data_IF_934198195347
#
_entry.id   IF_934198195347
#
_cell.length_a   1.000
_cell.length_b   1.000
_cell.length_c   1.000
_cell.angle_alpha   90.00
_cell.angle_beta   90.00
_cell.angle_gamma   90.00
#
_symmetry.space_group_name_H-M   'P 1'
#
loop_
_entity.id
_entity.type
_entity.pdbx_description
1 polymer ?
#
# COMPACT_ATOMS: atom_id res chain seq x y z
N UNK A 1 3.79 65.26 39.41
CA UNK A 1 3.18 66.18 38.46
C UNK A 1 3.22 65.42 37.11
N UNK A 2 2.67 65.14 35.87
CA UNK A 2 1.14 64.57 36.11
C UNK A 2 1.75 63.79 34.64
N UNK A 3 0.83 62.96 34.15
CA UNK A 3 0.64 62.04 33.08
C UNK A 3 -0.30 62.84 32.08
N UNK A 4 0.36 62.92 30.87
CA UNK A 4 -0.49 63.37 29.73
C UNK A 4 0.13 62.57 28.19
N UNK A 5 0.13 61.36 27.88
CA UNK A 5 0.15 61.28 26.27
C UNK A 5 -1.21 60.76 26.04
N UNK A 6 -1.46 61.79 25.20
CA UNK A 6 -2.64 61.59 23.99
C UNK A 6 -2.95 60.70 22.99
N UNK A 7 -4.16 60.51 22.86
CA UNK A 7 -4.97 60.37 21.53
C UNK A 7 -4.73 60.40 20.33
N UNK A 8 -4.02 60.14 19.03
CA UNK A 8 -4.06 59.97 17.95
C UNK A 8 -4.81 59.02 17.11
N UNK A 9 -5.86 58.80 16.64
CA UNK A 9 -6.67 57.70 15.92
C UNK A 9 -6.21 58.35 14.44
N UNK A 10 -6.16 57.38 13.56
CA UNK A 10 -6.04 57.06 12.08
C UNK A 10 -6.02 55.69 11.75
N UNK A 11 -6.08 55.12 10.58
CA UNK A 11 -7.75 55.05 9.98
C UNK A 11 -8.46 53.77 9.72
N UNK A 12 -9.37 53.06 9.73
CA UNK A 12 -10.12 51.85 9.43
C UNK A 12 -9.89 51.47 7.19
N UNK A 13 -9.11 50.62 6.98
CA UNK A 13 -9.08 49.61 6.33
C UNK A 13 -7.65 48.49 5.73
N UNK A 14 -7.67 47.35 6.17
CA UNK A 14 -7.01 46.51 5.77
C UNK A 14 -7.04 45.09 6.29
N UNK A 15 -8.35 44.55 5.66
CA UNK A 15 -8.85 43.29 5.63
C UNK A 15 -7.32 42.86 5.47
N UNK A 16 -6.35 41.85 6.05
CA UNK A 16 -5.66 40.84 5.31
C UNK A 16 -6.96 39.51 5.18
N UNK A 17 -7.04 39.63 3.35
CA UNK A 17 -7.62 38.06 2.72
C UNK A 17 -5.95 37.35 2.79
N UNK A 18 -6.34 36.55 3.97
CA UNK A 18 -5.46 35.51 4.18
C UNK A 18 -7.06 34.05 3.82
N UNK A 19 -6.94 34.40 2.62
CA UNK A 19 -7.65 33.04 1.84
C UNK A 19 -6.51 31.70 1.72
N UNK A 20 -6.17 31.16 2.81
CA UNK A 20 -6.28 29.71 2.87
C UNK A 20 -6.09 28.71 1.98
N UNK A 21 -5.04 28.19 1.43
CA UNK A 21 -5.11 27.87 0.11
C UNK A 21 -6.43 26.36 0.38
N UNK A 22 -6.15 25.89 1.23
CA UNK A 22 -6.37 24.73 2.22
C UNK A 22 -7.81 24.19 1.99
N UNK A 23 -8.61 25.45 1.78
CA UNK A 23 -10.76 25.13 1.93
C UNK A 23 -10.67 25.22 0.31
N UNK A 24 -9.96 25.43 -0.43
CA UNK A 24 -10.23 25.08 -2.05
C UNK A 24 -10.27 23.54 -1.97
N UNK A 25 -8.77 23.08 -2.17
CA UNK A 25 -8.12 21.77 -1.96
C UNK A 25 -9.21 20.68 -1.64
N UNK A 26 -9.59 20.76 0.14
CA UNK A 26 -10.93 20.59 0.34
C UNK A 26 -11.89 20.46 -0.61
N UNK A 27 -12.97 21.28 -1.01
CA UNK A 27 -13.65 21.30 -1.57
C UNK A 27 -13.45 20.73 -2.96
N UNK A 28 -12.61 20.95 -3.53
CA UNK A 28 -12.28 20.11 -4.62
C UNK A 28 -12.22 18.63 -4.39
N UNK A 29 -11.76 18.31 -3.18
CA UNK A 29 -12.04 16.64 -2.23
C UNK A 29 -12.98 16.41 -1.97
N UNK A 30 -13.51 17.11 -1.71
CA UNK A 30 -15.53 16.83 -1.57
C UNK A 30 -16.18 16.87 -2.62
N UNK A 31 -15.77 17.34 -3.69
CA UNK A 31 -16.45 17.17 -4.92
C UNK A 31 -16.38 15.53 -5.57
N UNK A 32 -14.68 15.25 -5.51
CA UNK A 32 -14.95 13.99 -5.99
C UNK A 32 -15.12 12.66 -5.23
N UNK A 33 -15.99 13.16 -4.03
CA UNK A 33 -16.11 12.33 -2.91
C UNK A 33 -18.03 11.77 -2.96
N UNK A 34 -18.29 12.73 -3.98
CA UNK A 34 -19.98 12.66 -4.63
C UNK A 34 -20.27 10.83 -5.19
N UNK A 35 -21.38 10.52 -4.43
CA UNK A 35 -21.14 9.18 -4.59
C UNK A 35 -21.95 8.75 -6.63
N UNK A 36 -21.50 8.31 -6.74
CA UNK A 36 -21.99 7.69 -8.38
C UNK A 36 -23.15 6.38 -7.95
N UNK A 37 -24.01 6.72 -8.89
CA UNK A 37 -25.52 5.70 -8.52
C UNK A 37 -25.20 4.34 -8.89
N UNK A 38 -25.23 3.36 -7.72
CA UNK A 38 -25.33 1.79 -7.54
C UNK A 38 -25.76 1.06 -8.97
N UNK A 39 -26.96 1.48 -9.41
CA UNK A 39 -27.29 0.97 -10.95
C UNK A 39 -26.80 1.07 -12.31
N UNK A 40 -25.72 2.17 -12.21
CA UNK A 40 -25.10 2.83 -13.47
C UNK A 40 -23.83 1.84 -13.07
N UNK A 41 -23.28 1.71 -11.85
CA UNK A 41 -22.15 0.75 -11.73
C UNK A 41 -22.03 -0.36 -12.17
N UNK A 42 -23.07 -1.50 -12.22
CA UNK A 42 -23.46 -2.71 -12.00
C UNK A 42 -23.27 -2.52 -13.76
N UNK A 43 -23.32 -1.88 -14.29
CA UNK A 43 -23.49 -1.78 -15.86
C UNK A 43 -22.16 -1.72 -16.56
N UNK A 44 -21.57 -0.77 -15.98
CA UNK A 44 -20.00 -0.11 -16.16
C UNK A 44 -19.51 -1.84 -15.71
N UNK A 45 -19.58 -2.28 -14.71
CA UNK A 45 -18.82 -3.42 -14.39
C UNK A 45 -19.10 -4.44 -15.43
N UNK A 46 -20.11 -5.13 -15.74
CA UNK A 46 -20.51 -5.81 -16.65
C UNK A 46 -20.08 -5.38 -17.74
N UNK A 47 -20.06 -4.04 -18.04
CA UNK A 47 -19.22 -3.90 -19.29
C UNK A 47 -17.31 -3.91 -19.46
N UNK A 48 -17.21 -3.29 -18.42
CA UNK A 48 -15.69 -3.88 -18.08
C UNK A 48 -15.03 -5.49 -17.96
N UNK A 49 -15.64 -6.31 -17.33
CA UNK A 49 -15.48 -7.84 -17.37
C UNK A 49 -15.95 -8.16 -18.58
N UNK A 50 -17.08 -7.95 -19.33
CA UNK A 50 -17.01 -8.43 -20.90
C UNK A 50 -16.03 -7.72 -21.63
N UNK A 51 -15.27 -7.22 -21.19
CA UNK A 51 -14.39 -6.50 -22.59
C UNK A 51 -13.96 -7.64 -22.92
N UNK A 52 -13.68 -8.87 -22.02
CA UNK A 52 -13.01 -9.68 -22.82
C UNK A 52 -13.29 -11.04 -23.38
N UNK A 53 -14.63 -11.08 -22.66
CA UNK A 53 -15.64 -12.16 -23.63
C UNK A 53 -16.65 -12.50 -22.42
N UNK A 54 -17.90 -12.99 -23.26
CA UNK A 54 -19.24 -13.40 -22.54
C UNK A 54 -19.40 -14.42 -21.01
N UNK A 55 -17.89 -15.41 -21.18
CA UNK A 55 -17.64 -16.19 -20.23
C UNK A 55 -16.94 -15.46 -19.12
N UNK A 56 -17.25 -15.44 -17.91
CA UNK A 56 -16.69 -14.98 -16.91
C UNK A 56 -15.56 -15.63 -16.14
N UNK A 57 -15.22 -16.97 -16.86
CA UNK A 57 -14.16 -17.85 -16.34
C UNK A 57 -13.22 -17.24 -17.21
N UNK A 58 -13.42 -17.25 -18.39
CA UNK A 58 -12.17 -17.14 -19.75
C UNK A 58 -11.50 -15.56 -19.23
N UNK A 59 -12.94 -14.54 -19.07
CA UNK A 59 -12.22 -13.28 -18.44
C UNK A 59 -11.27 -13.26 -17.61
N UNK A 60 -11.70 -13.65 -16.52
CA UNK A 60 -10.85 -14.03 -15.40
C UNK A 60 -9.11 -14.44 -15.71
N UNK A 61 -9.37 -15.56 -16.48
CA UNK A 61 -8.29 -16.27 -16.74
C UNK A 61 -6.91 -15.10 -17.56
N UNK A 62 -7.93 -14.56 -18.80
CA UNK A 62 -7.30 -13.75 -19.25
C UNK A 62 -6.72 -12.54 -18.55
N UNK A 63 -7.75 -12.11 -17.64
CA UNK A 63 -7.22 -11.08 -16.28
C UNK A 63 -6.04 -11.70 -15.67
N UNK A 64 -6.33 -13.18 -15.58
CA UNK A 64 -4.78 -13.88 -14.56
C UNK A 64 -3.20 -13.75 -15.49
N UNK A 65 -3.22 -14.09 -16.72
CA UNK A 65 -2.70 -14.23 -17.83
C UNK A 65 -2.13 -12.87 -17.80
N UNK A 66 -2.46 -11.66 -18.03
CA UNK A 66 -2.02 -10.27 -18.19
C UNK A 66 -1.50 -9.83 -16.81
N UNK A 67 -2.45 -10.26 -15.62
CA UNK A 67 -1.96 -9.78 -13.79
C UNK A 67 -0.26 -10.81 -14.06
N UNK A 68 -0.27 -11.75 -14.66
CA UNK A 68 1.26 -12.57 -14.25
C UNK A 68 1.87 -11.96 -15.17
N UNK A 69 1.86 -11.63 -15.90
CA UNK A 69 2.77 -11.06 -16.92
C UNK A 69 3.38 -10.01 -16.56
N UNK A 70 2.77 -9.10 -16.16
CA UNK A 70 3.06 -7.67 -15.29
C UNK A 70 4.16 -7.69 -14.35
N UNK A 71 3.37 -8.91 -13.12
CA UNK A 71 4.24 -9.70 -12.13
C UNK A 71 5.58 -10.00 -12.48
N UNK A 72 6.01 -10.75 -13.58
CA UNK A 72 7.14 -11.47 -14.00
C UNK A 72 7.55 -10.34 -14.62
N UNK A 73 7.42 -9.39 -15.61
CA UNK A 73 8.01 -8.52 -16.46
C UNK A 73 8.44 -7.24 -15.19
N UNK A 74 7.97 -7.44 -13.56
CA UNK A 74 8.41 -6.65 -13.10
C UNK A 74 9.83 -7.12 -12.33
N UNK A 75 9.14 -8.09 -11.85
CA UNK A 75 10.47 -10.12 -10.99
C UNK A 75 11.74 -9.50 -11.73
N UNK A 76 11.44 -9.74 -13.21
CA UNK A 76 12.75 -9.83 -14.16
C UNK A 76 13.05 -8.42 -13.91
N UNK A 77 12.75 -7.42 -14.52
CA UNK A 77 13.23 -6.29 -13.90
C UNK A 77 14.69 -6.29 -13.09
N UNK A 78 13.83 -6.44 -11.73
CA UNK A 78 14.31 -6.61 -10.22
C UNK A 78 15.21 -7.09 -10.45
N UNK A 79 14.92 -8.14 -10.81
CA UNK A 79 16.03 -9.76 -10.84
C UNK A 79 17.60 -8.94 -11.65
N UNK A 80 17.28 -8.14 -13.24
CA UNK A 80 18.00 -7.63 -13.88
C UNK A 80 19.21 -6.68 -13.39
N UNK A 81 18.60 -6.05 -12.56
CA UNK A 81 18.60 -5.05 -11.99
C UNK A 81 20.07 -4.98 -10.70
N UNK A 82 19.19 -6.29 -9.99
CA UNK A 82 20.26 -6.84 -9.08
C UNK A 82 21.70 -7.65 -9.73
N UNK A 83 21.14 -8.54 -10.36
CA UNK A 83 22.42 -9.08 -11.10
C UNK A 83 23.49 -8.29 -11.73
N UNK A 84 23.02 -7.01 -11.85
CA UNK A 84 23.92 -5.61 -12.39
C UNK A 84 24.60 -5.05 -11.49
N UNK A 85 23.75 -5.01 -9.85
CA UNK A 85 24.76 -4.19 -9.12
C UNK A 85 24.02 -2.99 -9.18
N UNK A 86 23.35 -2.74 -9.74
CA UNK A 86 22.82 -1.38 -9.63
C UNK A 86 22.87 -0.71 -8.65
N UNK A 87 21.68 -1.51 -7.54
CA UNK A 87 20.95 -1.07 -6.45
C UNK A 87 21.78 -2.07 -5.44
N UNK A 88 22.14 -1.50 -3.99
CA UNK A 88 22.27 -2.68 -2.97
C UNK A 88 21.46 -3.55 -2.59
N UNK A 89 21.60 -5.08 -2.43
CA UNK A 89 20.52 -6.30 -2.07
C UNK A 89 19.21 -5.71 -1.37
N UNK A 90 19.32 -4.71 -0.29
CA UNK A 90 18.64 -4.39 1.03
C UNK A 90 17.68 -3.73 -0.05
N UNK A 91 18.01 -2.54 -0.58
CA UNK A 91 17.50 -1.23 -1.57
C UNK A 91 16.36 -2.42 -3.07
N UNK A 92 17.35 -2.93 -3.59
CA UNK A 92 16.63 -3.51 -3.90
C UNK A 92 15.72 -4.68 -3.97
N UNK A 93 15.65 -5.04 -2.69
CA UNK A 93 14.32 -6.24 -2.23
C UNK A 93 12.77 -5.34 -1.74
N UNK A 94 13.85 -3.94 -1.03
CA UNK A 94 12.56 -3.17 -1.15
C UNK A 94 11.79 -2.49 -2.11
N UNK A 95 12.50 -2.16 -3.19
CA UNK A 95 11.59 -1.61 -4.25
C UNK A 95 10.77 -3.10 -4.70
N UNK A 96 11.14 -3.95 -5.14
CA UNK A 96 10.30 -5.20 -5.30
C UNK A 96 9.11 -5.42 -4.72
N UNK A 97 9.15 -5.35 -3.49
CA UNK A 97 8.85 -5.07 -2.47
C UNK A 97 7.64 -4.37 -2.67
N UNK A 98 7.81 -2.84 -2.88
CA UNK A 98 6.76 -1.87 -3.06
C UNK A 98 5.76 -2.29 -4.16
N UNK A 99 6.77 -2.31 -5.66
CA UNK A 99 6.73 -2.55 -6.59
C UNK A 99 5.83 -3.39 -7.37
N UNK A 100 5.82 -4.84 -6.83
CA UNK A 100 4.74 -6.00 -7.32
C UNK A 100 3.70 -5.56 -6.41
N UNK A 101 3.71 -5.46 -5.14
CA UNK A 101 2.19 -5.20 -4.36
C UNK A 101 1.33 -4.35 -5.05
N UNK A 102 2.22 -2.86 -5.43
CA UNK A 102 1.62 -2.02 -5.58
C UNK A 102 0.60 -2.12 -7.31
N UNK A 103 1.55 -2.73 -8.02
CA UNK A 103 1.13 -3.20 -9.37
C UNK A 103 0.37 -4.11 -9.44
N UNK A 104 0.34 -5.55 -8.27
CA UNK A 104 -0.55 -6.34 -8.50
C UNK A 104 -2.09 -5.61 -7.99
N UNK A 105 -2.27 -4.56 -7.02
CA UNK A 105 -3.21 -3.99 -6.91
C UNK A 105 -4.12 -3.01 -7.96
N UNK A 106 -3.26 -2.66 -8.71
CA UNK A 106 -3.45 -2.21 -9.46
C UNK A 106 -4.43 -3.01 -11.05
N UNK A 107 -4.32 -3.99 -10.62
CA UNK A 107 -4.17 -5.60 -11.56
C UNK A 107 -5.93 -5.82 -11.35
N UNK A 108 -6.18 -5.45 -9.86
CA UNK A 108 -7.30 -5.65 -9.67
C UNK A 108 -9.10 -5.29 -10.17
N UNK A 109 -8.97 -4.21 -10.63
CA UNK A 109 -9.84 -4.12 -11.74
C UNK A 109 -10.17 -5.15 -12.52
N UNK A 110 -9.45 -5.58 -13.24
CA UNK A 110 -9.36 -6.68 -14.46
C UNK A 110 -10.14 -8.17 -13.85
N UNK A 111 -10.14 -7.77 -12.96
CA UNK A 111 -10.62 -9.67 -12.16
C UNK A 111 -11.78 -9.46 -12.38
N UNK A 112 -13.01 -10.12 -12.24
CA UNK A 112 -15.02 -10.35 -12.18
C UNK A 112 -14.88 -10.00 -11.06
N UNK A 113 -16.18 -9.27 -10.97
CA UNK A 113 -16.66 -9.11 -9.70
C UNK A 113 -17.22 -10.24 -8.54
N UNK A 114 -17.09 -10.53 -7.62
CA UNK A 114 -17.46 -11.81 -6.59
C UNK A 114 -16.28 -12.19 -6.52
N UNK A 115 -16.73 -13.37 -5.47
CA UNK A 115 -15.69 -14.47 -4.71
C UNK A 115 -14.76 -14.94 -5.48
N UNK A 116 -15.37 -15.88 -7.13
CA UNK A 116 -14.34 -15.94 -8.01
C UNK A 116 -13.27 -15.42 -8.55
N UNK A 117 -13.48 -14.10 -9.28
CA UNK A 117 -12.42 -13.10 -9.41
C UNK A 117 -11.24 -13.15 -8.00
N UNK A 118 -12.05 -13.77 -6.91
CA UNK A 118 -11.30 -13.05 -5.19
C UNK A 118 -10.12 -14.22 -5.58
N UNK A 119 -10.26 -14.98 -5.83
CA UNK A 119 -9.51 -16.47 -5.97
C UNK A 119 -8.84 -16.03 -7.16
N UNK A 120 -9.29 -16.01 -8.03
CA UNK A 120 -8.56 -16.11 -9.44
C UNK A 120 -7.18 -15.35 -9.44
N UNK A 121 -7.91 -13.98 -8.46
CA UNK A 121 -6.59 -12.82 -8.33
C UNK A 121 -5.65 -13.08 -7.31
N UNK A 122 -5.90 -14.48 -6.66
CA UNK A 122 -5.11 -15.00 -4.95
C UNK A 122 -4.28 -15.90 -5.35
N UNK A 123 -4.56 -16.78 -6.38
CA UNK A 123 -3.89 -17.74 -7.10
C UNK A 123 -2.56 -16.83 -7.72
N UNK A 124 -2.56 -15.65 -8.17
CA UNK A 124 -0.82 -15.68 -8.63
C UNK A 124 -0.25 -14.93 -7.37
N UNK A 125 -0.21 -14.11 -6.25
CA UNK A 125 0.30 -14.33 -5.19
C UNK A 125 0.51 -15.78 -4.65
N UNK A 126 -0.31 -16.61 -4.45
CA UNK A 126 -0.20 -18.16 -3.90
C UNK A 126 0.77 -18.90 -4.77
N UNK A 127 0.91 -18.78 -6.02
CA UNK A 127 1.94 -19.37 -6.86
C UNK A 127 3.60 -18.78 -6.50
N UNK A 128 3.27 -17.69 -6.33
CA UNK A 128 4.46 -17.07 -5.80
C UNK A 128 4.51 -17.50 -4.31
N UNK A 129 3.92 -17.72 -3.24
CA UNK A 129 4.08 -18.04 -1.90
C UNK A 129 4.64 -19.62 -2.26
N UNK A 130 4.37 -21.21 -3.23
CA UNK A 130 4.80 -21.92 -3.38
C UNK A 130 6.45 -22.14 -4.56
N UNK A 131 6.61 -21.08 -4.75
CA UNK A 131 7.96 -20.60 -5.50
C UNK A 131 8.65 -20.23 -4.44
N UNK A 132 8.52 -19.78 -3.33
CA UNK A 132 9.32 -19.07 -2.36
C UNK A 132 9.21 -20.33 -1.73
N UNK A 133 8.81 -21.35 -1.42
CA UNK A 133 8.53 -22.40 -0.25
C UNK A 133 9.80 -23.25 -0.95
N UNK A 134 9.36 -23.74 -2.32
CA UNK A 134 10.04 -24.60 -2.86
C UNK A 134 11.76 -23.87 -2.91
N UNK A 135 12.05 -23.07 -3.34
CA UNK A 135 13.46 -22.30 -3.01
C UNK A 135 13.73 -22.21 -2.36
N UNK A 136 13.35 -21.87 -0.45
CA UNK A 136 13.46 -21.67 0.53
C UNK A 136 13.64 -23.10 1.15
N UNK A 137 12.96 -24.01 0.98
CA UNK A 137 13.85 -25.41 1.12
C UNK A 137 14.27 -26.02 0.48
N UNK A 138 15.40 -25.24 -0.62
CA UNK A 138 16.22 -26.06 -0.99
C UNK A 138 15.91 -27.16 -2.87
N UNK A 139 14.41 -26.76 -2.71
CA UNK A 139 13.88 -27.82 -4.04
C UNK A 139 14.64 -27.50 -5.09
N UNK A 140 14.38 -26.02 -5.34
CA UNK A 140 14.25 -25.40 -6.55
C UNK A 140 15.81 -24.17 -6.25
N UNK A 141 16.43 -24.21 -7.30
CA UNK A 141 17.77 -23.48 -7.25
C UNK A 141 17.55 -22.11 -8.34
N UNK A 142 17.08 -21.14 -7.81
CA UNK A 142 17.39 -19.55 -8.75
C UNK A 142 17.85 -18.57 -8.15
N UNK A 143 19.12 -18.47 -8.33
CA UNK A 143 20.32 -17.30 -7.29
C UNK A 143 19.79 -15.98 -7.97
N UNK A 144 18.99 -15.92 -9.14
CA UNK A 144 18.77 -14.56 -9.64
C UNK A 144 17.40 -14.02 -8.95
N UNK A 145 16.20 -14.86 -8.70
CA UNK A 145 15.41 -14.10 -7.95
C UNK A 145 16.12 -14.34 -6.28
N UNK A 146 16.45 -14.94 -5.44
CA UNK A 146 16.73 -14.88 -4.73
C UNK A 146 18.04 -13.59 -3.97
N UNK A 147 18.78 -13.14 -4.72
CA UNK A 147 19.25 -12.26 -4.75
C UNK A 147 19.10 -11.04 -5.03
N UNK A 148 17.07 -10.75 -5.66
CA UNK A 148 16.11 -9.83 -5.59
C UNK A 148 15.55 -9.78 -4.78
N UNK A 149 15.74 -10.30 -3.99
CA UNK A 149 14.40 -10.96 -2.76
C UNK A 149 15.23 -10.84 -1.09
N UNK A 150 16.56 -11.29 -1.26
CA UNK A 150 16.74 -11.44 0.28
C UNK A 150 17.95 -10.51 0.40
N UNK A 151 18.21 -10.48 1.56
CA UNK A 151 19.34 -9.31 2.25
C UNK A 151 20.72 -10.21 2.00
N UNK A 152 21.06 -11.31 2.30
CA UNK A 152 22.27 -11.81 2.53
C UNK A 152 22.57 -12.87 1.17
N UNK A 153 21.44 -13.19 0.91
CA UNK A 153 21.66 -14.43 -0.65
C UNK A 153 21.29 -15.43 -0.35
N UNK A 154 20.75 -15.78 0.70
CA UNK A 154 20.42 -17.13 1.47
C UNK A 154 19.02 -17.48 1.54
N UNK A 155 19.05 -18.78 0.68
CA UNK A 155 18.05 -18.95 0.46
C UNK A 155 16.94 -19.32 1.53
N UNK A 156 16.94 -19.58 2.81
CA UNK A 156 16.32 -19.13 4.24
C UNK A 156 15.67 -18.10 3.73
N UNK A 157 16.05 -17.04 3.61
CA UNK A 157 15.59 -15.50 4.01
C UNK A 157 14.26 -15.50 2.97
N UNK A 158 14.44 -16.11 2.28
CA UNK A 158 12.58 -16.07 1.50
C UNK A 158 11.66 -16.58 2.34
N UNK A 159 11.54 -17.58 3.17
CA UNK A 159 10.83 -17.96 4.22
C UNK A 159 9.99 -16.90 4.82
N UNK A 160 10.83 -16.15 5.28
CA UNK A 160 10.19 -14.74 6.33
C UNK A 160 9.77 -13.40 5.70
N UNK A 161 10.40 -12.28 5.55
CA UNK A 161 9.65 -11.65 4.67
C UNK A 161 8.93 -11.43 3.60
N UNK A 162 9.52 -11.79 2.18
CA UNK A 162 8.85 -12.27 0.79
C UNK A 162 7.94 -12.97 1.45
N UNK A 163 7.98 -14.23 1.64
CA UNK A 163 7.10 -15.13 2.21
C UNK A 163 5.90 -14.58 2.75
N UNK A 164 5.93 -13.81 4.13
CA UNK A 164 4.62 -12.82 4.80
C UNK A 164 4.20 -12.13 3.85
N UNK A 165 5.22 -11.00 3.07
CA UNK A 165 4.46 -10.29 2.04
C UNK A 165 3.45 -10.91 1.06
N UNK A 166 3.92 -12.24 0.37
CA UNK A 166 3.20 -12.76 -0.19
C UNK A 166 1.90 -13.33 0.35
N UNK A 167 1.78 -13.45 1.61
CA UNK A 167 1.33 -14.82 2.30
C UNK A 167 -0.31 -13.52 2.33
N UNK A 168 0.44 -12.08 2.87
CA UNK A 168 -0.70 -10.64 3.53
C UNK A 168 -1.23 -10.33 1.80
N UNK A 169 -1.05 -10.46 0.90
CA UNK A 169 -1.17 -10.15 -0.84
C UNK A 169 -2.11 -10.93 -0.94
N UNK A 170 -2.03 -12.24 -0.69
CA UNK A 170 -2.98 -13.52 -0.95
C UNK A 170 -3.81 -13.20 0.03
N UNK A 171 -4.00 -13.08 1.43
CA UNK A 171 -5.14 -12.94 2.17
C UNK A 171 -6.11 -12.03 2.34
N UNK A 172 -5.30 -11.22 1.91
CA UNK A 172 -6.15 -9.70 1.55
C UNK A 172 -6.88 -9.79 0.00
N UNK A 173 -6.31 -10.35 -0.93
CA UNK A 173 -6.93 -10.89 -2.04
C UNK A 173 -8.30 -11.57 -2.00
N UNK A 174 -7.91 -13.20 -1.21
CA UNK A 174 -8.65 -13.71 -0.97
C UNK A 174 -10.32 -13.26 -0.10
N UNK A 175 -9.83 -12.84 1.12
CA UNK A 175 -10.91 -12.85 2.03
C UNK A 175 -11.93 -11.07 1.93
N UNK A 176 -10.36 -10.55 2.21
CA UNK A 176 -11.54 -8.63 2.30
C UNK A 176 -11.88 -8.31 0.93
N UNK A 177 -10.65 -9.09 -0.55
CA UNK A 177 -11.08 -8.01 -1.80
C UNK A 177 -11.14 -6.74 -1.90
N UNK A 178 -11.29 -6.20 -3.37
CA UNK A 178 -10.82 -4.88 -3.65
C UNK A 178 -12.17 -3.94 -3.36
N UNK A 179 -13.28 -4.53 -2.40
CA UNK A 179 -14.27 -3.53 -1.99
C UNK A 179 -14.19 -3.32 -0.55
N UNK A 180 -13.31 -3.90 0.38
CA UNK A 180 -12.94 -3.73 1.65
C UNK A 180 -11.37 -2.74 1.35
N UNK A 181 -11.99 -1.38 2.56
CA UNK A 181 -11.12 -0.69 2.80
C UNK A 181 -9.81 -1.40 3.54
N UNK A 182 -9.84 -2.30 4.19
CA UNK A 182 -8.82 -3.28 4.75
C UNK A 182 -7.93 -3.58 4.45
N UNK A 183 -8.28 -4.60 3.62
CA UNK A 183 -7.61 -4.99 2.30
C UNK A 183 -6.52 -3.91 1.64
N UNK A 184 -7.05 -2.70 1.51
CA UNK A 184 -6.37 -1.19 0.61
C UNK A 184 -5.16 -1.21 1.51
N UNK A 185 -5.80 -0.99 3.37
CA UNK A 185 -5.05 -0.30 4.20
C UNK A 185 -3.52 -1.69 4.25
N UNK A 186 -3.88 -3.04 4.38
CA UNK A 186 -3.17 -3.83 4.82
C UNK A 186 -1.98 -3.86 3.68
N UNK A 187 -2.51 -3.85 2.28
CA UNK A 187 -1.07 -4.09 1.36
C UNK A 187 -0.76 -3.02 1.32
N UNK A 188 -1.45 -1.66 1.32
CA UNK A 188 -0.90 -0.44 1.31
C UNK A 188 0.38 0.06 2.20
N UNK A 189 -0.12 -0.22 3.56
CA UNK A 189 0.94 0.20 4.68
C UNK A 189 2.07 -1.11 4.51
N UNK A 190 1.83 -2.02 4.38
CA UNK A 190 3.04 -2.96 4.12
C UNK A 190 3.71 -2.87 3.09
N UNK A 191 3.21 -2.29 1.54
CA UNK A 191 4.01 -2.32 0.65
C UNK A 191 4.34 -1.55 0.80
N UNK A 192 3.67 0.15 0.80
CA UNK A 192 4.54 1.51 0.50
C UNK A 192 5.01 2.04 1.92
N UNK A 193 3.97 1.68 3.21
CA UNK A 193 4.87 2.04 4.15
C UNK A 193 6.21 1.62 4.63
N UNK A 194 5.67 0.30 5.19
CA UNK A 194 7.27 -0.38 5.28
C UNK A 194 8.62 -0.15 4.47
N UNK A 195 7.69 -0.29 2.93
CA UNK A 195 9.04 0.02 2.18
C UNK A 195 9.71 0.62 2.25
N UNK A 196 8.68 1.97 2.23
CA UNK A 196 9.27 3.34 2.34
C UNK A 196 10.17 3.68 3.42
N UNK A 197 9.77 3.11 4.93
CA UNK A 197 10.35 3.89 6.49
C UNK A 197 11.44 3.07 6.04
N UNK A 198 11.68 1.61 5.93
CA UNK A 198 12.96 1.13 5.28
C UNK A 198 14.19 2.09 4.32
N UNK A 199 13.49 2.86 3.17
CA UNK A 199 14.49 3.31 2.46
C UNK A 199 14.68 4.92 2.70
N UNK A 200 13.67 5.33 3.33
CA UNK A 200 13.86 6.80 4.16
C UNK A 200 14.50 6.81 5.18
N UNK A 201 14.62 5.73 6.41
CA UNK A 201 15.11 5.14 7.79
C UNK A 201 16.36 5.24 7.03
N UNK A 202 17.13 4.33 6.29
CA UNK A 202 18.23 4.36 5.48
C UNK A 202 19.12 5.33 5.43
N UNK A 203 18.33 5.71 4.40
CA UNK A 203 19.11 7.75 3.64
C UNK A 203 19.04 8.69 4.74
N UNK A 204 17.80 8.83 5.70
CA UNK A 204 17.44 10.14 6.49
C UNK A 204 17.43 9.63 8.03
N UNK A 205 17.28 8.60 8.53
CA UNK A 205 17.23 8.33 9.74
C UNK A 205 18.19 8.47 10.82
N UNK A 206 18.66 9.43 10.52
CA UNK A 206 20.06 10.10 11.68
C UNK A 206 18.93 9.92 12.79
N UNK A 207 17.80 10.49 13.09
CA UNK A 207 17.25 10.79 14.55
C UNK A 207 16.60 9.34 15.11
N UNK A 208 17.15 8.20 16.00
CA UNK A 208 16.69 7.24 16.41
C UNK A 208 15.60 7.59 17.68
N UNK A 209 14.66 6.37 17.70
CA UNK A 209 13.41 6.65 18.53
C UNK A 209 14.22 5.80 19.77
N UNK A 210 13.66 7.17 21.39
CA UNK A 210 14.22 6.64 22.45
C UNK A 210 13.74 5.55 22.81
N UNK A 211 12.78 4.69 22.18
CA UNK A 211 12.42 3.58 22.55
C UNK A 211 13.22 2.39 21.73
N UNK A 212 13.79 2.62 20.49
CA UNK A 212 14.15 1.53 19.37
C UNK A 212 15.13 2.26 18.59
N UNK A 213 16.66 1.82 18.88
CA UNK A 213 17.71 2.21 18.30
C UNK A 213 17.76 2.06 17.05
N UNK A 214 17.40 0.59 16.17
CA UNK A 214 17.29 0.27 15.03
C UNK A 214 16.21 1.08 14.19
N UNK A 215 15.36 1.81 14.61
CA UNK A 215 14.20 2.09 13.95
C UNK A 215 14.57 3.95 14.49
N UNK A 216 13.55 5.13 13.46
CA UNK A 216 14.36 6.48 13.27
C UNK A 216 12.95 7.12 12.98
N UNK A 217 13.06 8.37 13.34
CA UNK A 217 11.59 9.28 13.61
C UNK A 217 11.15 9.38 11.85
N UNK A 218 12.39 9.50 11.59
CA UNK A 218 12.06 9.91 10.36
C UNK A 218 11.63 8.89 9.06
N UNK A 219 12.08 6.90 9.78
CA UNK A 219 11.26 5.72 9.04
C UNK A 219 10.05 5.82 9.22
N UNK A 220 9.41 5.94 11.00
CA UNK A 220 7.95 5.77 11.26
C UNK A 220 7.21 6.89 10.25
N UNK A 221 7.51 8.13 9.79
CA UNK A 221 6.93 9.88 9.27
C UNK A 221 6.67 8.97 7.99
N UNK A 222 7.63 8.15 7.57
CA UNK A 222 7.68 7.58 6.06
C UNK A 222 6.67 6.75 5.97
N UNK A 223 6.68 5.90 6.75
CA UNK A 223 5.35 4.68 7.26
C UNK A 223 4.31 5.29 6.82
N UNK A 224 3.58 6.23 7.83
CA UNK A 224 2.97 6.19 7.70
C UNK A 224 1.70 7.50 7.15
N UNK A 225 2.89 8.14 6.25
CA UNK A 225 2.84 8.99 5.15
C UNK A 225 2.74 8.49 3.69
N UNK A 226 3.11 7.54 3.70
CA UNK A 226 3.92 6.35 2.24
C UNK A 226 2.75 5.56 2.31
N UNK A 227 1.90 4.70 3.49
CA UNK A 227 0.88 3.87 3.76
C UNK A 227 -0.51 4.63 3.46
N UNK A 228 -0.86 5.66 4.13
CA UNK A 228 -2.11 6.66 3.77
C UNK A 228 -1.78 7.29 2.50
N UNK A 229 -1.04 7.76 1.60
CA UNK A 229 -0.64 8.35 0.67
C UNK A 229 -1.10 7.46 -0.60
N UNK A 230 -0.59 6.10 -0.13
CA UNK A 230 -1.17 4.61 -1.00
C UNK A 230 -2.63 4.73 -1.13
N UNK A 231 -2.63 4.53 0.18
CA UNK A 231 -4.55 3.96 0.45
C UNK A 231 -5.20 4.68 0.87
N UNK A 232 -5.10 6.04 -0.11
CA UNK A 232 -5.74 7.51 -0.67
C UNK A 232 -5.89 7.31 -1.97
N UNK A 233 -4.94 6.95 -2.96
CA UNK A 233 -4.58 6.83 -4.30
C UNK A 233 -5.36 5.58 -4.21
N UNK A 234 -5.23 4.21 -3.48
CA UNK A 234 -6.13 3.09 -4.01
C UNK A 234 -7.46 3.26 -3.70
N UNK A 235 -7.99 4.00 -3.04
CA UNK A 235 -9.44 4.28 -2.84
C UNK A 235 -9.77 5.23 -4.00
N UNK A 236 -8.84 6.30 -4.26
CA UNK A 236 -9.66 6.98 -4.93
C UNK A 236 -9.50 6.16 -6.58
N UNK A 237 -8.50 5.30 -6.92
CA UNK A 237 -9.00 4.75 -8.24
C UNK A 237 -9.92 3.93 -8.03
N UNK A 238 -9.94 2.84 -6.60
CA UNK A 238 -11.24 2.18 -6.88
C UNK A 238 -12.57 2.66 -6.94
N UNK A 239 -12.76 3.65 -6.13
CA UNK A 239 -13.89 4.70 -6.13
C UNK A 239 -14.41 5.22 -8.09
N UNK A 240 -13.28 5.00 -8.79
CA UNK A 240 -13.72 5.19 -10.28
C UNK A 240 -14.09 4.16 -10.86
N UNK A 241 -13.84 2.53 -10.25
CA UNK A 241 -14.47 1.77 -10.77
C UNK A 241 -15.87 1.54 -10.12
N UNK A 242 -16.24 2.03 -9.21
CA UNK A 242 -17.37 1.74 -8.30
C UNK A 242 -17.37 0.60 -7.43
N UNK A 243 -16.06 0.23 -6.96
CA UNK A 243 -15.71 -0.86 -5.79
C UNK A 243 -16.16 -0.32 -4.47
N UNK A 244 -15.69 0.74 -4.26
CA UNK A 244 -16.03 1.23 -3.42
C UNK A 244 -16.44 2.80 -2.83
N UNK A 245 -17.49 3.22 -1.91
CA UNK A 245 -17.37 4.99 -2.10
C UNK A 245 -15.89 5.39 -1.02
N UNK A 246 -15.92 6.47 -1.84
CA UNK A 246 -14.90 7.22 -1.19
C UNK A 246 -15.45 7.99 -0.21
N UNK A 247 -15.21 7.92 1.19
CA UNK A 247 -16.29 8.92 2.39
C UNK A 247 -14.91 9.64 2.70
N UNK A 248 -15.49 10.55 3.97
CA UNK A 248 -14.35 11.09 4.85
C UNK A 248 -14.16 9.98 6.16
N UNK A 249 -14.87 9.06 6.48
CA UNK A 249 -15.27 8.20 7.31
C UNK A 249 -13.87 7.16 6.80
N UNK A 250 -14.06 6.76 5.53
CA UNK A 250 -12.75 5.76 4.87
C UNK A 250 -11.27 6.69 4.76
N UNK A 251 -11.40 7.71 4.46
CA UNK A 251 -10.14 8.84 5.25
C UNK A 251 -9.72 8.56 6.05
N UNK A 252 -10.56 8.97 6.97
CA UNK A 252 -9.95 8.62 8.49
C UNK A 252 -9.37 7.82 8.97
N UNK A 253 -10.39 6.50 8.59
CA UNK A 253 -9.72 4.75 8.83
C UNK A 253 -9.02 4.70 7.86
N UNK A 254 -8.15 5.21 7.32
CA UNK A 254 -7.06 4.85 6.50
C UNK A 254 -5.35 5.73 7.47
N UNK A 255 -5.85 7.26 8.06
CA UNK A 255 -4.92 7.58 8.68
C UNK A 255 -5.02 6.76 9.98
N UNK A 256 -5.95 6.54 10.47
CA UNK A 256 -6.00 5.76 12.20
C UNK A 256 -4.75 4.62 11.77
N UNK A 257 -5.25 3.43 10.78
CA UNK A 257 -4.34 2.51 10.30
C UNK A 257 -3.23 3.05 10.01
N UNK A 258 -3.02 3.91 9.45
CA UNK A 258 -1.26 4.10 9.09
C UNK A 258 -0.47 4.25 10.27
N UNK A 259 -1.44 5.81 11.11
CA UNK A 259 -0.68 5.63 12.13
C UNK A 259 -0.32 4.34 13.15
N UNK A 260 -1.38 3.81 12.98
CA UNK A 260 -1.19 2.21 14.28
C UNK A 260 0.11 1.42 13.39
N UNK A 261 0.28 1.48 11.93
CA UNK A 261 1.28 0.75 11.37
C UNK A 261 2.75 0.81 12.09
N UNK A 262 2.36 2.27 11.93
CA UNK A 262 3.86 3.10 11.89
C UNK A 262 4.29 2.86 13.28
N UNK A 263 3.32 2.96 14.38
CA UNK A 263 3.73 2.79 15.97
C UNK A 263 3.90 1.23 15.99
N UNK A 264 3.27 0.69 15.30
CA UNK A 264 3.69 -1.05 15.94
C UNK A 264 4.69 -1.22 14.91
N UNK A 265 5.19 -1.27 13.82
CA UNK A 265 6.46 -1.00 13.07
C UNK A 265 7.94 -0.38 13.96
N UNK A 266 7.46 0.72 14.62
CA UNK A 266 8.26 1.61 15.87
C UNK A 266 8.65 0.50 16.93
N UNK A 267 8.17 -0.19 17.39
CA UNK A 267 7.95 -1.16 18.34
C UNK A 267 9.12 -2.06 18.98
N UNK A 268 9.81 -2.61 19.49
CA UNK A 268 11.15 -3.09 19.93
C UNK A 268 10.31 -5.09 19.52
N UNK A 269 9.03 -5.03 19.82
CA UNK A 269 8.72 -6.01 19.61
C UNK A 269 8.28 -6.94 18.32
N UNK A 270 7.92 -5.69 17.62
CA UNK A 270 8.17 -5.96 15.93
C UNK A 270 9.51 -5.88 14.97
N UNK A 271 10.57 -6.10 15.93
CA UNK A 271 11.89 -5.96 14.84
C UNK A 271 12.14 -7.32 15.25
N UNK A 272 11.25 -8.14 16.38
CA UNK A 272 11.97 -9.44 16.94
C UNK A 272 10.93 -10.14 16.59
N UNK A 273 9.39 -9.84 15.99
CA UNK A 273 8.54 -10.68 15.33
C UNK A 273 8.55 -10.64 13.71
N UNK A 274 9.21 -9.98 13.35
CA UNK A 274 9.20 -9.42 12.00
C UNK A 274 8.16 -8.87 11.98
N UNK A 275 8.08 -7.15 10.97
CA UNK A 275 7.54 -6.43 10.77
C UNK A 275 6.13 -6.51 9.81
N UNK A 276 6.76 -7.70 8.74
CA UNK A 276 6.23 -8.26 7.61
C UNK A 276 5.15 -8.86 8.14
N UNK A 277 5.18 -9.15 9.38
CA UNK A 277 4.01 -9.88 10.10
C UNK A 277 2.97 -9.02 11.04
N UNK A 278 3.51 -8.42 11.50
CA UNK A 278 3.13 -7.72 12.52
C UNK A 278 1.88 -6.68 12.10
N UNK A 279 2.33 -5.71 10.82
CA UNK A 279 1.78 -5.01 10.02
C UNK A 279 0.55 -5.25 9.47
N UNK A 280 0.17 -6.36 8.87
CA UNK A 280 -0.81 -6.43 8.23
C UNK A 280 -1.77 -7.19 9.22
N UNK A 281 -1.23 -7.92 10.41
CA UNK A 281 -2.34 -8.33 11.51
C UNK A 281 -2.57 -6.67 12.14
N UNK A 282 -1.67 -6.35 12.53
CA UNK A 282 -2.75 -4.42 12.91
C UNK A 282 -3.15 -3.53 12.02
N UNK A 283 -2.78 -3.79 10.79
CA UNK A 283 -4.08 -3.66 9.27
C UNK A 283 -5.72 -4.38 9.53
N UNK A 284 -5.57 -5.44 9.81
CA UNK A 284 -6.62 -6.26 9.91
C UNK A 284 -7.84 -6.01 11.13
N UNK A 285 -6.50 -5.85 12.23
CA UNK A 285 -7.09 -5.56 14.15
C UNK A 285 -7.45 -4.57 13.83
N UNK A 286 -6.96 -3.38 13.43
CA UNK A 286 -7.60 -1.92 13.69
C UNK A 286 -8.22 -1.61 12.44
N UNK A 287 -8.40 -2.22 11.50
CA UNK A 287 -9.15 -1.97 10.61
C UNK A 287 -10.80 -2.75 10.50
N UNK A 288 -10.81 -4.15 11.23
CA UNK A 288 -12.12 -4.35 11.74
C UNK A 288 -12.63 -3.08 13.10
N UNK A 289 -12.01 -2.33 13.43
CA UNK A 289 -12.73 -1.95 14.53
C UNK A 289 -12.54 -0.38 14.28
N UNK A 290 -12.26 0.11 13.13
CA UNK A 290 -12.43 1.59 12.51
C UNK A 290 -13.58 1.53 10.81
N UNK A 291 -13.73 0.47 10.18
CA UNK A 291 -14.58 0.35 9.81
C UNK A 291 -15.79 -0.61 9.67
#
# INVERSE_FOLDING_TARGET
>A
MALAIGFFTIPPNSTPNLRCPLKKDAFNFIHLLKPTPRRRIRRELKSVAAMFTDNVVVSDLIAGGLSGGVALSLLKLWEQTAKRGIFDQKLNRKLVHITLGLAFMLCWPMFSPGRQGAIFAALIPAVNIIKMLLMGLGIWKDDATVKSMTRDGDYRELLKGPLYYASTITLASAIYWRTSPIAIAAVCNMCAGDGMADIVGRRFGGQKLPYNKNKSVNGSIAMASAGFLASLGFMIYYSSFGFMEASMKTVLGFLILSAAAALVESHPLSSELDDNLTVPLTAVLVGSLVF
#
